data_IF_749932757271
#
_entry.id   IF_749932757271
#
_cell.length_a   1.000
_cell.length_b   1.000
_cell.length_c   1.000
_cell.angle_alpha   90.00
_cell.angle_beta   90.00
_cell.angle_gamma   90.00
#
_symmetry.space_group_name_H-M   'P 1'
#
loop_
_entity.id
_entity.type
_entity.pdbx_description
1 polymer ?
#
# COMPACT_ATOMS: atom_id res chain seq x y z
N UNK A 1 -11.17 -21.91 -9.62
CA UNK A 1 -12.85 -22.10 -9.01
C UNK A 1 -13.09 -21.02 -8.52
N UNK A 2 -12.50 -20.16 -7.57
CA UNK A 2 -12.62 -19.27 -6.66
C UNK A 2 -12.45 -17.71 -7.90
N UNK A 3 -11.49 -17.62 -8.63
CA UNK A 3 -11.62 -16.86 -9.56
C UNK A 3 -12.90 -16.72 -10.45
N UNK A 4 -13.57 -18.16 -10.97
CA UNK A 4 -14.61 -17.75 -11.92
C UNK A 4 -15.76 -17.62 -11.26
N UNK A 5 -15.64 -17.68 -10.20
CA UNK A 5 -17.04 -18.02 -9.00
C UNK A 5 -17.21 -16.06 -8.93
N UNK A 6 -16.33 -15.39 -8.23
CA UNK A 6 -15.62 -13.96 -8.00
C UNK A 6 -16.32 -13.36 -9.44
N UNK A 7 -16.10 -13.77 -10.40
CA UNK A 7 -16.23 -13.00 -11.47
C UNK A 7 -17.93 -12.79 -11.80
N UNK A 8 -18.43 -14.33 -11.86
CA UNK A 8 -19.76 -14.20 -12.01
C UNK A 8 -20.50 -13.78 -11.05
N UNK A 9 -20.10 -13.57 -10.13
CA UNK A 9 -20.66 -13.03 -8.41
C UNK A 9 -20.47 -11.34 -9.01
N UNK A 10 -19.38 -10.96 -9.82
CA UNK A 10 -19.18 -9.37 -9.69
C UNK A 10 -19.90 -8.92 -11.23
N UNK A 11 -20.91 -9.82 -11.96
CA UNK A 11 -20.90 -9.53 -12.95
C UNK A 11 -22.77 -9.60 -12.91
N UNK A 12 -23.55 -9.83 -11.55
CA UNK A 12 -24.99 -9.96 -10.83
C UNK A 12 -25.12 -8.50 -10.41
N UNK A 13 -24.55 -7.21 -10.72
CA UNK A 13 -24.52 -6.09 -10.55
C UNK A 13 -25.82 -5.58 -9.11
N UNK A 14 -26.15 -6.51 -8.18
CA UNK A 14 -27.28 -6.48 -7.30
C UNK A 14 -26.91 -6.69 -6.13
N UNK A 15 -26.89 -5.32 -5.55
CA UNK A 15 -26.33 -5.56 -3.73
C UNK A 15 -26.03 -6.88 -3.01
N UNK A 16 -27.32 -7.75 -3.28
CA UNK A 16 -27.21 -9.00 -2.83
C UNK A 16 -25.33 -9.48 -3.13
N UNK A 17 -25.71 -9.72 -4.08
CA UNK A 17 -24.19 -10.33 -4.38
C UNK A 17 -22.96 -9.62 -4.20
N UNK A 18 -22.58 -8.40 -3.81
CA UNK A 18 -21.76 -7.47 -3.47
C UNK A 18 -21.34 -8.17 -1.98
N UNK A 19 -22.51 -8.50 -1.19
CA UNK A 19 -21.94 -9.18 0.04
C UNK A 19 -21.91 -10.38 -0.14
N UNK A 20 -22.51 -11.48 -0.76
CA UNK A 20 -21.53 -12.34 -1.12
C UNK A 20 -19.89 -12.26 -1.69
N UNK A 21 -19.81 -11.44 -2.20
CA UNK A 21 -18.08 -11.19 -2.24
C UNK A 21 -17.37 -11.16 -1.44
N UNK A 22 -18.10 -9.91 -0.84
CA UNK A 22 -17.58 -9.30 0.49
C UNK A 22 -17.36 -10.42 1.78
N UNK A 23 -18.68 -11.57 1.74
CA UNK A 23 -18.52 -12.81 2.76
C UNK A 23 -17.46 -13.80 2.18
N UNK A 24 -17.27 -13.98 1.13
CA UNK A 24 -16.11 -14.96 0.41
C UNK A 24 -14.81 -14.01 0.60
N UNK A 25 -14.34 -12.90 0.47
CA UNK A 25 -13.37 -12.18 0.65
C UNK A 25 -13.33 -12.80 2.57
N UNK A 26 -14.00 -12.54 3.23
CA UNK A 26 -14.12 -12.52 4.88
C UNK A 26 -13.87 -14.16 5.09
N UNK A 27 -13.80 -15.32 4.30
CA UNK A 27 -13.92 -16.68 4.51
C UNK A 27 -12.66 -17.04 3.50
N UNK A 28 -12.05 -16.29 2.73
CA UNK A 28 -10.33 -16.30 2.33
C UNK A 28 -10.10 -15.74 3.56
N UNK A 29 -10.12 -14.45 4.20
CA UNK A 29 -9.20 -14.35 5.38
C UNK A 29 -9.53 -15.35 6.51
N UNK A 30 -10.77 -15.82 6.90
CA UNK A 30 -10.80 -17.42 7.79
C UNK A 30 -9.47 -18.30 7.50
N UNK A 31 -9.42 -18.89 6.16
CA UNK A 31 -8.80 -20.02 5.96
C UNK A 31 -7.30 -19.62 5.83
N UNK A 32 -6.84 -17.70 5.65
CA UNK A 32 -5.47 -18.10 6.04
C UNK A 32 -4.79 -18.05 7.65
N UNK A 33 -6.17 -17.56 8.31
CA UNK A 33 -5.73 -17.71 10.03
C UNK A 33 -5.93 -19.21 10.37
N UNK A 34 -6.17 -20.01 9.63
CA UNK A 34 -6.18 -21.41 9.17
C UNK A 34 -4.58 -22.34 8.63
N UNK A 35 -3.98 -21.42 7.96
CA UNK A 35 -2.71 -21.92 7.02
C UNK A 35 -3.23 -22.41 5.77
N UNK A 36 -4.62 -22.40 5.48
CA UNK A 36 -4.67 -23.02 4.53
C UNK A 36 -5.40 -22.77 3.12
N UNK A 37 -4.08 -21.32 3.26
CA UNK A 37 -3.69 -20.50 1.77
C UNK A 37 -2.89 -20.90 1.36
N UNK A 38 -2.95 -20.82 -0.37
CA UNK A 38 -1.96 -21.49 -1.00
C UNK A 38 -1.64 -20.46 -2.22
N UNK A 39 -0.44 -20.44 -2.58
CA UNK A 39 -0.22 -19.42 -3.57
C UNK A 39 -0.92 -19.36 -4.62
N UNK A 40 -1.62 -20.62 -5.33
CA UNK A 40 -3.12 -20.58 -6.39
C UNK A 40 -4.09 -19.92 -5.54
N UNK A 41 -4.43 -19.76 -4.61
CA UNK A 41 -5.66 -18.90 -3.90
C UNK A 41 -5.17 -17.68 -3.95
N UNK A 42 -4.06 -16.80 -4.15
CA UNK A 42 -3.50 -15.52 -4.00
C UNK A 42 -3.31 -15.42 -5.39
N UNK A 43 -2.95 -15.96 -6.46
CA UNK A 43 -3.51 -15.79 -8.08
C UNK A 43 -4.26 -15.65 -8.77
N UNK A 44 -5.36 -16.33 -7.92
CA UNK A 44 -7.30 -16.04 -8.09
C UNK A 44 -7.46 -14.91 -7.98
N UNK A 45 -7.09 -14.11 -6.71
CA UNK A 45 -7.35 -13.19 -5.96
C UNK A 45 -7.09 -11.56 -6.60
N UNK A 46 -5.54 -12.04 -7.07
CA UNK A 46 -4.79 -11.23 -7.94
C UNK A 46 -5.45 -10.96 -9.16
N UNK A 47 -5.52 -12.10 -10.09
CA UNK A 47 -6.68 -12.07 -11.46
C UNK A 47 -7.93 -11.29 -11.50
N UNK A 48 -8.44 -11.92 -9.91
CA UNK A 48 -9.54 -11.27 -9.99
C UNK A 48 -9.89 -9.93 -10.07
N UNK A 49 -8.63 -9.22 -8.85
CA UNK A 49 -8.52 -7.64 -9.09
C UNK A 49 -8.64 -6.54 -10.08
N UNK A 50 -7.29 -7.61 -10.83
CA UNK A 50 -7.10 -7.10 -12.25
C UNK A 50 -8.04 -7.35 -13.04
N UNK A 51 -9.12 -8.14 -12.59
CA UNK A 51 -10.41 -8.14 -13.96
C UNK A 51 -11.40 -7.13 -13.67
N UNK A 52 -11.48 -6.80 -12.12
CA UNK A 52 -12.10 -5.53 -11.33
C UNK A 52 -11.85 -4.16 -12.08
N UNK A 53 -10.41 -3.89 -12.26
CA UNK A 53 -9.97 -2.48 -12.20
C UNK A 53 -10.40 -2.44 -13.42
N UNK A 54 -10.70 -3.30 -14.58
CA UNK A 54 -10.40 -2.82 -16.04
C UNK A 54 -11.84 -3.24 -16.33
N UNK A 55 -12.89 -4.09 -15.86
CA UNK A 55 -14.74 -3.77 -15.63
C UNK A 55 -15.16 -2.59 -15.12
N UNK A 56 -16.66 -2.53 -15.50
CA UNK A 56 -17.22 -1.66 -15.20
C UNK A 56 -18.25 -2.53 -14.02
N UNK A 57 -18.89 -2.50 -12.73
CA UNK A 57 -19.76 -3.25 -12.31
C UNK A 57 -20.29 -2.08 -11.32
N UNK A 58 -21.42 -2.38 -10.66
CA UNK A 58 -22.18 -1.81 -9.06
C UNK A 58 -20.90 -1.87 -7.95
N UNK A 59 -20.32 -1.12 -7.66
CA UNK A 59 -19.94 -0.71 -6.37
C UNK A 59 -18.17 -1.50 -6.40
N UNK A 60 -18.12 -1.61 -7.37
CA UNK A 60 -16.54 -2.00 -8.06
C UNK A 60 -15.31 -0.76 -7.12
N UNK A 61 -15.37 0.23 -6.23
CA UNK A 61 -14.47 0.45 -5.99
C UNK A 61 -14.56 -0.07 -4.89
N UNK A 62 -15.44 0.00 -4.28
CA UNK A 62 -15.68 -1.10 -2.50
C UNK A 62 -15.09 -1.99 -2.70
N UNK A 63 -15.54 -2.93 -3.78
CA UNK A 63 -14.86 -4.24 -4.03
C UNK A 63 -12.89 -4.12 -4.47
N UNK A 64 -12.15 -3.60 -5.36
CA UNK A 64 -11.22 -3.24 -5.06
C UNK A 64 -10.94 -2.60 -3.43
N UNK A 65 -10.95 -1.91 -3.02
CA UNK A 65 -11.07 -1.46 -1.36
C UNK A 65 -10.94 -2.69 -0.94
N UNK A 66 -11.81 -3.31 -0.30
CA UNK A 66 -12.00 -4.33 0.29
C UNK A 66 -10.78 -5.96 -0.08
N UNK A 67 -10.74 -5.86 -1.21
CA UNK A 67 -9.66 -6.48 -1.92
C UNK A 67 -8.05 -6.20 -1.62
N UNK A 68 -8.24 -4.89 -2.11
CA UNK A 68 -6.71 -4.68 -1.66
C UNK A 68 -6.15 -4.16 -0.39
N UNK A 69 -7.14 -4.07 0.68
CA UNK A 69 -7.10 -4.24 2.26
C UNK A 69 -6.93 -5.54 2.67
N UNK A 70 -7.53 -6.49 1.89
CA UNK A 70 -7.24 -8.24 2.38
C UNK A 70 -5.52 -8.49 1.82
N UNK A 71 -5.66 -7.97 0.70
CA UNK A 71 -3.87 -8.21 0.20
C UNK A 71 -3.31 -7.45 1.77
N UNK A 72 -3.07 -6.50 2.15
CA UNK A 72 -2.32 -5.75 3.07
C UNK A 72 -2.35 -6.43 4.28
N UNK A 73 -3.52 -6.91 4.75
CA UNK A 73 -3.34 -8.17 5.86
C UNK A 73 -2.70 -9.03 6.09
N UNK A 74 -2.86 -9.71 4.63
CA UNK A 74 -2.29 -11.00 4.08
C UNK A 74 -0.66 -11.21 4.87
N UNK A 75 0.15 -9.95 4.43
CA UNK A 75 1.55 -9.58 4.62
C UNK A 75 1.34 -10.33 6.11
N UNK A 76 0.63 -9.22 6.89
CA UNK A 76 0.71 -9.50 8.35
C UNK A 76 0.88 -10.56 8.71
N UNK A 77 -0.45 -11.37 8.70
CA UNK A 77 -1.13 -12.33 9.14
C UNK A 77 0.01 -13.64 8.89
N UNK A 78 0.92 -13.34 7.49
CA UNK A 78 1.54 -14.34 6.91
C UNK A 78 2.97 -14.16 7.40
N UNK A 79 3.69 -13.10 7.82
CA UNK A 79 4.63 -12.93 8.76
C UNK A 79 4.96 -13.14 9.96
N UNK A 80 3.61 -12.43 11.02
CA UNK A 80 3.83 -12.54 12.39
C UNK A 80 3.75 -13.95 12.86
N UNK A 81 3.30 -14.96 11.79
CA UNK A 81 3.05 -15.74 12.00
C UNK A 81 4.63 -17.06 12.28
N UNK A 82 5.32 -16.37 11.45
CA UNK A 82 6.98 -17.15 11.63
C UNK A 82 8.09 -16.11 11.88
N UNK A 83 8.43 -16.45 12.47
CA UNK A 83 10.10 -15.45 12.74
C UNK A 83 10.74 -16.48 11.96
N UNK A 84 11.35 -15.32 10.78
CA UNK A 84 12.87 -15.13 9.56
C UNK A 84 13.39 -14.46 9.72
N UNK A 85 14.57 -14.34 9.51
CA UNK A 85 15.69 -13.44 9.37
C UNK A 85 15.04 -11.99 8.01
N UNK A 86 15.28 -10.71 8.36
CA UNK A 86 14.97 -10.07 7.72
C UNK A 86 15.66 -10.47 6.30
N UNK A 87 15.65 -10.68 5.29
CA UNK A 87 16.27 -11.00 3.68
C UNK A 87 15.64 -9.90 2.28
N UNK A 88 16.79 -10.26 1.72
CA UNK A 88 16.25 -9.44 0.28
C UNK A 88 15.26 -10.13 -0.19
N UNK A 89 14.40 -9.17 -0.81
CA UNK A 89 13.25 -9.86 -1.04
C UNK A 89 13.07 -9.75 -2.55
N UNK A 90 13.79 -11.08 -3.09
CA UNK A 90 13.66 -10.97 -4.61
C UNK A 90 13.72 -12.45 -4.93
N UNK A 91 13.13 -12.66 -6.88
CA UNK A 91 13.20 -14.08 -6.87
C UNK A 91 14.34 -15.08 -6.84
N UNK A 92 15.85 -14.92 -6.67
CA UNK A 92 16.89 -15.79 -6.49
C UNK A 92 16.61 -15.91 -4.67
N UNK A 93 16.27 -15.17 -3.80
CA UNK A 93 16.14 -15.40 -2.29
C UNK A 93 14.70 -16.85 -2.58
N UNK A 94 13.95 -16.38 -3.12
CA UNK A 94 12.42 -17.37 -2.82
C UNK A 94 13.19 -18.33 -3.40
N UNK A 95 13.69 -18.81 -4.74
CA UNK A 95 13.98 -20.13 -5.20
C UNK A 95 15.08 -20.65 -4.61
N UNK A 96 16.11 -20.18 -3.49
CA UNK A 96 16.98 -20.56 -2.92
C UNK A 96 16.82 -20.98 -1.22
N UNK A 97 15.22 -20.81 -0.67
CA UNK A 97 14.79 -20.84 0.29
C UNK A 97 14.27 -22.79 0.48
N UNK A 98 15.21 -23.26 0.93
CA UNK A 98 15.32 -24.76 1.08
C UNK A 98 13.68 -25.09 1.93
N UNK A 99 13.16 -24.38 3.06
CA UNK A 99 12.09 -24.68 4.15
C UNK A 99 11.57 -24.16 3.05
N UNK A 100 10.44 -25.32 3.10
CA UNK A 100 9.04 -25.46 2.07
C UNK A 100 8.18 -24.28 2.92
N UNK A 101 7.71 -23.89 3.73
CA UNK A 101 6.75 -23.17 4.56
C UNK A 101 7.29 -21.96 4.65
N UNK A 102 8.42 -21.15 4.55
CA UNK A 102 9.35 -20.40 4.30
C UNK A 102 9.37 -19.86 2.97
N UNK A 103 9.75 -20.66 1.92
CA UNK A 103 9.52 -20.59 0.35
C UNK A 103 7.97 -20.23 0.13
N UNK A 104 6.90 -20.86 0.40
CA UNK A 104 5.45 -20.15 -0.05
C UNK A 104 5.38 -18.77 0.73
N UNK A 105 5.38 -18.80 1.86
CA UNK A 105 5.56 -17.34 2.31
C UNK A 105 6.33 -16.34 1.19
N UNK A 106 7.44 -16.59 1.03
CA UNK A 106 8.55 -15.54 0.41
C UNK A 106 7.66 -15.49 -1.24
N UNK A 107 7.12 -16.71 -1.59
CA UNK A 107 6.69 -16.90 -3.09
C UNK A 107 5.34 -15.74 -2.58
N UNK A 108 4.71 -15.90 -2.04
CA UNK A 108 3.12 -14.95 -1.71
C UNK A 108 3.87 -13.79 -2.22
N UNK A 109 4.43 -13.09 -0.85
CA UNK A 109 5.28 -11.92 -0.67
C UNK A 109 6.02 -11.44 -1.68
N UNK A 110 6.51 -12.08 -2.48
CA UNK A 110 7.42 -11.79 -4.23
C UNK A 110 5.92 -11.39 -4.81
N UNK A 111 5.25 -12.19 -4.72
CA UNK A 111 3.92 -11.97 -5.52
C UNK A 111 3.27 -10.49 -5.55
N UNK A 112 2.93 -10.10 -4.24
CA UNK A 112 2.34 -9.40 -3.76
C UNK A 112 3.08 -8.02 -4.16
N UNK A 113 4.33 -7.79 -3.81
CA UNK A 113 5.37 -6.86 -4.36
C UNK A 113 5.03 -6.76 -5.99
N UNK A 114 5.12 -7.76 -6.90
CA UNK A 114 4.99 -7.32 -8.19
C UNK A 114 3.31 -6.80 -8.81
N UNK A 115 2.47 -7.66 -7.75
CA UNK A 115 1.52 -6.47 -7.85
C UNK A 115 1.19 -5.37 -7.21
N UNK A 116 2.02 -4.81 -6.32
CA UNK A 116 1.81 -3.39 -5.97
C UNK A 116 2.78 -2.62 -7.07
N UNK A 117 3.77 -2.92 -7.77
CA UNK A 117 4.10 -2.44 -8.37
C UNK A 117 3.57 -2.39 -10.20
N UNK A 118 2.87 -3.55 -10.69
CA UNK A 118 1.99 -3.68 -11.40
C UNK A 118 0.50 -2.16 -11.15
N UNK A 119 0.12 -2.17 -9.87
CA UNK A 119 -0.99 -1.57 -9.37
C UNK A 119 -0.89 0.26 -9.77
N UNK A 120 0.95 -0.08 -9.27
CA UNK A 120 1.20 1.44 -9.42
C UNK A 120 1.56 2.47 -10.75
N UNK A 121 1.54 1.01 -11.28
CA UNK A 121 2.10 1.70 -12.76
C UNK A 121 0.15 2.15 -13.53
N UNK A 122 -0.41 1.36 -13.24
CA UNK A 122 -1.72 1.82 -13.87
C UNK A 122 -2.43 2.66 -14.14
N UNK A 123 -2.63 3.29 -15.34
CA UNK A 123 -3.24 4.73 -15.39
C UNK A 123 -4.55 4.18 -16.50
N UNK A 124 -5.60 4.55 -15.95
CA UNK A 124 -6.86 4.22 -16.80
C UNK A 124 -7.20 5.95 -17.14
N UNK A 125 -7.73 6.29 -18.31
CA UNK A 125 -8.38 7.60 -18.28
C UNK A 125 -9.61 8.27 -17.22
N UNK A 126 -9.90 8.94 -16.65
CA UNK A 126 -10.83 9.49 -15.78
C UNK A 126 -11.23 8.64 -14.13
N UNK A 127 -10.26 7.93 -14.24
CA UNK A 127 -10.14 6.56 -13.21
C UNK A 127 -10.18 7.56 -11.77
N UNK A 128 -11.16 7.63 -11.21
CA UNK A 128 -11.01 8.50 -9.56
C UNK A 128 -10.83 7.49 -8.45
N UNK A 129 -10.60 6.70 -8.98
CA UNK A 129 -10.10 5.27 -7.50
C UNK A 129 -8.30 5.44 -8.09
N UNK A 130 -7.73 5.48 -9.37
CA UNK A 130 -6.74 5.73 -9.62
C UNK A 130 -5.45 5.98 -7.80
N UNK A 131 -5.87 6.96 -7.57
CA UNK A 131 -4.91 7.42 -6.67
C UNK A 131 -5.37 6.62 -5.33
N UNK A 132 -6.61 6.32 -4.89
CA UNK A 132 -6.95 5.12 -3.69
C UNK A 132 -5.48 4.07 -4.23
N UNK A 133 -5.96 3.58 -5.61
CA UNK A 133 -5.04 2.13 -5.74
C UNK A 133 -3.72 2.47 -5.87
N UNK A 134 -3.20 3.29 -6.11
CA UNK A 134 -1.53 3.51 -5.67
C UNK A 134 -1.64 3.73 -4.27
N UNK A 135 -2.21 4.30 -3.36
CA UNK A 135 -1.95 4.33 -2.28
C UNK A 135 -2.04 3.01 -1.21
N UNK A 136 -3.04 2.13 -1.94
CA UNK A 136 -3.05 0.66 -1.57
C UNK A 136 -1.64 -0.05 -2.01
N UNK A 137 -1.13 0.32 -3.28
CA UNK A 137 -0.18 -0.49 -3.61
C UNK A 137 1.19 0.07 -2.83
N UNK A 138 1.20 1.61 -2.27
CA UNK A 138 2.40 1.83 -1.04
C UNK A 138 2.20 0.89 0.27
N UNK A 139 0.56 0.67 0.72
CA UNK A 139 0.44 0.60 1.47
C UNK A 139 1.02 -1.37 1.67
N UNK A 140 0.78 -2.33 0.62
CA UNK A 140 1.45 -3.43 0.50
C UNK A 140 2.96 -3.26 0.70
N UNK A 141 3.79 -2.48 -0.30
CA UNK A 141 4.98 -2.42 0.36
C UNK A 141 5.39 -1.90 1.32
N UNK A 142 4.84 -1.05 2.16
CA UNK A 142 5.23 -0.58 3.28
C UNK A 142 5.03 -1.92 4.03
N UNK A 143 3.59 -2.35 4.14
CA UNK A 143 4.10 -3.94 5.38
C UNK A 143 5.17 -4.90 4.69
N UNK A 144 5.74 -5.13 3.49
CA UNK A 144 6.73 -6.22 3.00
C UNK A 144 8.03 -5.14 3.64
N UNK A 145 8.00 -3.78 3.91
CA UNK A 145 8.94 -3.69 4.25
C UNK A 145 9.37 -3.58 6.00
N UNK A 146 8.55 -3.93 6.54
CA UNK A 146 8.59 -4.65 8.24
C UNK A 146 9.15 -5.88 7.97
N UNK A 147 9.43 -6.96 7.02
CA UNK A 147 9.79 -8.32 6.74
C UNK A 147 10.88 -8.04 5.85
N UNK A 148 11.04 -7.50 5.41
CA UNK A 148 11.90 -7.74 3.85
C UNK A 148 12.91 -6.54 3.82
N UNK A 149 14.13 -6.55 3.14
CA UNK A 149 14.46 -5.55 2.88
C UNK A 149 14.04 -5.69 1.43
N UNK A 150 14.06 -4.42 0.76
CA UNK A 150 13.52 -4.17 -0.76
C UNK A 150 14.19 -3.43 -1.52
N UNK A 151 15.15 -3.53 -2.52
CA UNK A 151 15.73 -2.60 -3.02
C UNK A 151 15.22 -1.89 -3.65
N UNK A 152 15.34 -0.74 -4.03
CA UNK A 152 15.08 1.05 -4.31
C UNK A 152 13.33 0.93 -3.71
N UNK A 153 13.12 0.43 -2.09
CA UNK A 153 12.38 0.74 -1.10
C UNK A 153 11.57 1.78 -1.37
N UNK A 154 12.12 3.19 -1.68
CA UNK A 154 11.32 4.66 -1.71
C UNK A 154 10.97 5.02 -2.90
N UNK A 155 11.42 4.53 -4.36
CA UNK A 155 10.90 5.02 -5.58
C UNK A 155 9.56 5.68 -5.89
N UNK A 156 8.78 4.09 -5.10
CA UNK A 156 7.58 4.65 -5.51
C UNK A 156 6.73 5.82 -4.43
N UNK A 157 7.43 5.55 -3.26
CA UNK A 157 7.04 6.77 -2.41
C UNK A 157 7.35 8.06 -2.95
N UNK A 158 8.55 8.10 -3.48
CA UNK A 158 9.00 9.70 -3.79
C UNK A 158 8.42 10.21 -4.92
N UNK A 159 8.00 9.03 -6.13
CA UNK A 159 6.85 9.29 -7.20
C UNK A 159 5.50 9.89 -6.64
N UNK A 160 4.97 9.09 -5.77
CA UNK A 160 3.84 9.23 -4.94
C UNK A 160 3.78 10.57 -4.43
N UNK A 161 4.79 10.77 -3.81
CA UNK A 161 5.00 12.40 -3.60
C UNK A 161 5.05 13.58 -4.60
N UNK A 162 5.65 13.39 -5.87
CA UNK A 162 5.67 14.27 -6.40
C UNK A 162 4.38 14.04 -7.68
N UNK A 163 3.73 13.78 -7.38
CA UNK A 163 2.41 13.82 -7.70
C UNK A 163 1.74 14.93 -7.34
N UNK A 164 0.81 15.61 -8.45
CA UNK A 164 0.14 16.71 -8.50
C UNK A 164 -1.43 16.55 -7.42
N UNK A 165 -1.84 15.45 -7.18
CA UNK A 165 -2.49 14.68 -6.66
C UNK A 165 -2.54 14.75 -5.23
N UNK A 166 -3.33 15.49 -4.32
CA UNK A 166 -3.25 15.63 -2.79
C UNK A 166 -3.71 13.87 -2.26
N UNK A 167 -4.47 13.70 -2.77
CA UNK A 167 -4.88 12.30 -1.87
C UNK A 167 -3.54 11.42 -1.69
N UNK A 168 -3.17 11.37 -3.34
CA UNK A 168 -1.94 10.10 -3.26
C UNK A 168 -0.84 10.51 -2.56
N UNK A 169 -0.83 11.97 -2.40
CA UNK A 169 0.58 12.34 -1.51
C UNK A 169 0.28 11.87 -0.05
N UNK A 170 -1.03 11.83 0.27
CA UNK A 170 -1.48 12.15 1.54
C UNK A 170 -1.55 10.08 2.13
N UNK A 171 -2.12 9.66 0.96
CA UNK A 171 -1.60 7.99 1.01
C UNK A 171 -0.27 7.54 1.00
N UNK A 172 0.72 8.28 0.44
CA UNK A 172 2.26 8.01 0.58
C UNK A 172 2.66 9.14 2.08
N UNK A 173 2.47 9.62 2.37
CA UNK A 173 2.65 10.42 3.86
C UNK A 173 2.06 9.29 5.04
N UNK A 174 1.06 9.10 4.82
CA UNK A 174 0.72 8.07 5.67
C UNK A 174 1.44 6.59 5.66
N UNK A 175 1.79 6.31 4.58
CA UNK A 175 2.50 4.80 4.98
C UNK A 175 4.04 4.88 4.91
N UNK A 176 4.64 5.93 4.74
CA UNK A 176 6.25 6.49 5.20
C UNK A 176 5.83 6.64 6.75
N UNK A 177 4.81 7.10 7.18
CA UNK A 177 4.61 7.09 8.69
C UNK A 177 4.60 6.22 9.32
N UNK A 178 3.76 5.45 9.15
CA UNK A 178 3.77 4.01 9.02
C UNK A 178 5.23 2.93 9.50
N UNK A 179 5.58 3.36 8.07
CA UNK A 179 6.71 2.50 8.63
C UNK A 179 8.27 3.23 9.17
N UNK A 180 8.43 4.51 9.67
CA UNK A 180 9.00 5.16 10.00
C UNK A 180 9.29 5.08 11.83
N UNK A 181 7.35 4.82 11.78
CA UNK A 181 7.64 4.44 13.35
C UNK A 181 7.84 3.06 13.54
N UNK A 182 7.87 2.38 13.01
CA UNK A 182 8.24 1.18 13.23
C UNK A 182 10.04 0.49 13.26
N UNK A 183 10.66 1.85 12.35
CA UNK A 183 12.32 1.82 12.19
C UNK A 183 12.63 3.04 12.44
N UNK A 184 12.21 3.88 13.90
CA UNK A 184 12.74 4.93 14.27
C UNK A 184 14.38 5.36 14.20
N UNK A 185 15.42 4.29 14.16
CA UNK A 185 17.02 4.42 13.42
C UNK A 185 16.79 4.50 11.51
N UNK A 186 15.68 4.67 11.25
CA UNK A 186 16.02 4.85 10.00
C UNK A 186 15.59 6.50 9.46
N UNK A 187 16.67 6.91 8.24
CA UNK A 187 16.27 8.35 7.92
C UNK A 187 16.04 8.17 6.87
N UNK A 188 15.17 9.51 6.67
CA UNK A 188 14.93 10.13 5.16
C UNK A 188 15.96 10.32 4.19
N UNK A 189 16.07 9.91 2.88
CA UNK A 189 17.11 10.52 1.88
C UNK A 189 17.28 11.66 1.71
N UNK A 190 18.12 12.61 1.59
CA UNK A 190 18.32 13.73 1.30
C UNK A 190 17.07 14.19 -0.16
N UNK A 191 17.25 13.05 -0.66
CA UNK A 191 15.85 13.24 -2.31
C UNK A 191 14.40 13.50 -1.60
N UNK A 192 13.76 12.71 -0.67
CA UNK A 192 12.82 12.61 0.11
C UNK A 192 12.72 14.15 0.83
N UNK A 193 13.93 14.39 1.67
CA UNK A 193 13.63 15.63 2.29
C UNK A 193 13.38 16.96 1.52
N UNK A 194 14.04 16.89 0.67
CA UNK A 194 13.68 17.77 -0.46
C UNK A 194 12.89 18.04 -1.42
N UNK A 195 12.22 17.09 -1.27
CA UNK A 195 10.64 16.65 -1.93
C UNK A 195 9.24 17.30 -0.88
N UNK A 196 9.48 16.67 0.24
CA UNK A 196 9.24 17.12 1.64
C UNK A 196 8.50 18.55 1.73
N UNK A 197 10.10 19.15 1.98
CA UNK A 197 10.31 20.96 1.54
C UNK A 197 9.72 21.44 0.40
N UNK A 198 9.23 21.16 -0.66
CA UNK A 198 8.69 21.51 -2.09
C UNK A 198 7.28 21.50 -1.71
N UNK A 199 6.97 20.55 -1.24
CA UNK A 199 5.35 20.10 -1.19
C UNK A 199 5.03 21.01 -0.17
N UNK A 200 5.53 21.28 1.22
CA UNK A 200 5.14 22.37 2.07
C UNK A 200 5.07 23.63 1.37
N UNK A 201 6.06 24.25 0.66
CA UNK A 201 6.20 25.43 0.19
C UNK A 201 5.32 25.73 -0.70
N UNK A 202 4.27 24.68 -1.58
CA UNK A 202 3.26 24.74 -2.41
C UNK A 202 2.17 24.27 -2.45
N UNK A 203 1.79 23.44 -1.27
CA UNK A 203 0.71 22.65 -1.20
C UNK A 203 -0.12 23.77 -0.57
N UNK A 204 -1.78 24.18 -1.02
CA UNK A 204 -2.86 24.58 -0.15
C UNK A 204 -3.48 24.14 1.22
N UNK A 205 -3.20 22.63 0.66
CA UNK A 205 -3.76 21.35 1.88
C UNK A 205 -2.65 21.10 3.00
N UNK A 206 -3.95 21.50 4.02
CA UNK A 206 -3.10 21.25 5.24
C UNK A 206 -3.28 19.71 5.64
N UNK A 207 -3.42 18.76 5.46
CA UNK A 207 -2.99 17.97 5.74
C UNK A 207 -1.88 17.86 4.53
N UNK A 208 -1.34 17.67 3.62
CA UNK A 208 -0.43 17.56 2.50
C UNK A 208 0.60 18.41 3.47
N UNK A 209 0.67 19.75 4.10
CA UNK A 209 1.73 20.24 4.84
C UNK A 209 1.96 19.67 5.99
N UNK A 210 1.07 19.17 6.58
CA UNK A 210 1.15 18.95 8.02
C UNK A 210 1.65 17.10 8.37
N UNK A 211 1.50 16.75 7.16
CA UNK A 211 1.74 15.25 6.98
C UNK A 211 3.20 15.18 6.88
N UNK A 212 3.76 16.39 5.57
CA UNK A 212 5.15 16.43 5.17
C UNK A 212 5.89 16.79 6.41
N UNK A 213 5.71 17.68 7.28
CA UNK A 213 6.30 18.28 8.19
C UNK A 213 6.24 17.44 9.49
N UNK A 214 5.38 16.80 9.79
CA UNK A 214 5.50 15.55 10.90
C UNK A 214 6.09 14.21 10.62
N UNK A 215 6.36 13.92 8.84
CA UNK A 215 7.41 13.25 8.77
C UNK A 215 8.53 13.47 8.57
N UNK A 216 8.36 14.35 8.97
CA UNK A 216 10.55 15.02 8.80
C UNK A 216 10.62 14.95 10.27
N UNK A 217 9.40 15.45 11.24
CA UNK A 217 9.76 15.29 12.71
C UNK A 217 10.15 14.02 12.98
N UNK A 218 9.22 13.10 12.87
CA UNK A 218 9.37 11.59 13.49
C UNK A 218 11.23 10.90 13.28
N UNK A 219 10.98 11.44 11.36
CA UNK A 219 12.43 11.06 11.15
C UNK A 219 13.91 11.79 12.05
N UNK A 220 13.98 12.58 12.69
CA UNK A 220 14.32 13.44 12.99
C UNK A 220 14.88 14.71 12.26
N UNK A 221 14.68 14.85 11.18
CA UNK A 221 15.38 16.08 10.18
C UNK A 221 14.83 17.36 10.90
N UNK A 222 13.70 17.60 11.65
CA UNK A 222 13.52 18.92 12.05
C UNK A 222 12.74 18.74 13.94
N UNK A 223 12.80 19.64 14.51
CA UNK A 223 12.48 19.51 15.82
C UNK A 223 10.32 19.89 15.75
N UNK A 224 10.39 19.59 16.33
CA UNK A 224 8.85 19.60 16.91
C UNK A 224 8.44 21.18 16.92
N UNK A 225 9.31 21.69 17.39
CA UNK A 225 9.27 23.49 17.34
C UNK A 225 9.76 24.00 16.00
N UNK A 226 10.56 23.79 15.37
CA UNK A 226 10.50 24.16 13.58
C UNK A 226 9.53 23.61 13.05
N UNK A 227 8.40 22.51 13.13
CA UNK A 227 8.10 22.21 12.64
C UNK A 227 6.47 23.47 12.79
N UNK A 228 6.64 23.55 14.07
CA UNK A 228 5.22 24.76 14.54
C UNK A 228 6.03 25.68 14.05
N UNK A 229 6.68 26.59 14.06
CA UNK A 229 7.30 28.09 13.25
C UNK A 229 7.08 27.17 11.67
N UNK A 230 7.16 26.59 11.15
CA UNK A 230 7.13 26.17 9.58
C UNK A 230 5.40 26.36 9.25
N UNK A 231 4.79 25.63 10.36
CA UNK A 231 3.02 25.39 9.77
C UNK A 231 2.80 26.65 10.15
N UNK A 232 3.20 27.53 11.10
CA UNK A 232 2.57 29.03 11.19
C UNK A 232 2.72 29.76 9.61
N UNK A 233 4.07 29.33 9.62
CA UNK A 233 4.65 30.55 7.97
C UNK A 233 3.21 30.13 6.58
N UNK A 234 2.92 28.68 6.76
CA UNK A 234 1.98 28.18 5.78
C UNK A 234 0.69 29.00 6.37
N UNK A 235 0.00 28.81 7.30
CA UNK A 235 -1.07 29.64 7.96
C UNK A 235 -1.13 30.78 7.37
N UNK A 236 0.23 32.02 7.55
CA UNK A 236 0.23 33.07 7.30
C UNK A 236 0.14 33.24 5.73
N UNK A 237 0.40 32.41 4.95
CA UNK A 237 0.63 32.18 3.18
C UNK A 237 -0.54 31.74 2.53
N UNK A 238 -1.63 30.73 3.39
CA UNK A 238 -2.62 29.99 2.83
C UNK A 238 -4.04 30.10 3.13
N UNK A 239 -3.98 30.18 4.69
CA UNK A 239 -5.07 30.68 6.02
C UNK A 239 -5.57 31.90 5.95
N UNK A 240 -4.73 32.55 6.48
CA UNK A 240 -4.86 33.62 7.19
C UNK A 240 -4.82 34.71 5.83
N UNK A 241 -4.42 34.86 4.42
CA UNK A 241 -4.66 35.06 3.28
C UNK A 241 -5.49 35.20 2.26
#
# INVERSE_FOLDING_TARGET
MLKEEFIELYKQENTKYNYEIFRKIYEIREKLNNLEFSFNNLEQILDFERYVIYNKGTNKFKVEETILELLQMLIIDLCESYDFDIVVLNKKMVNDTQNTEFKKIHEINFSLLDFAKELFKISIPKDSFSSSRKGYALGIISRLLNYYDIPNKFDLFIEALKSSKDKLIIEALKELHYYFENFPEEHLSDETINELTKIILKTKNRTVATGSLNLQVITGCISEFEALSRIDDWKEKYYYN
#
